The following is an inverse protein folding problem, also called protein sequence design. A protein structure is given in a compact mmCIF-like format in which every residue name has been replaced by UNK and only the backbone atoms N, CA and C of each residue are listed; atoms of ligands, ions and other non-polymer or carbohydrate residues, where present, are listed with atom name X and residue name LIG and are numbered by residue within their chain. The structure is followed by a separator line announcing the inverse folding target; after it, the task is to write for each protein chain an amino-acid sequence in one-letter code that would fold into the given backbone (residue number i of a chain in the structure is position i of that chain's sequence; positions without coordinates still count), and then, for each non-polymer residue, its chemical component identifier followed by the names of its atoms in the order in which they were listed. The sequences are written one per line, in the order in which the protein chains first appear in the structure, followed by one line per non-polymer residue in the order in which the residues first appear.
data_IF_119496818185
#
_entry.id   IF_119496818185
#
_cell.length_a   1.000
_cell.length_b   1.000
_cell.length_c   1.000
_cell.angle_alpha   90.00
_cell.angle_beta   90.00
_cell.angle_gamma   90.00
#
_symmetry.space_group_name_H-M   'P 1'
#
loop_
_entity.id
_entity.type
_entity.pdbx_description
1 polymer ?
#
# COMPACT_ATOMS: atom_id res chain seq x y z
N UNK A 1 8.63 -13.59 13.36
CA UNK A 1 7.66 -12.95 12.92
C UNK A 1 8.57 -12.14 11.16
N UNK A 2 7.33 -12.33 10.55
CA UNK A 2 7.55 -12.33 8.96
C UNK A 2 7.09 -10.77 8.85
N UNK A 3 8.21 -10.92 7.78
CA UNK A 3 7.93 -8.91 7.29
C UNK A 3 8.36 -8.84 5.83
N UNK A 4 7.47 -7.86 4.95
CA UNK A 4 7.90 -7.69 4.28
C UNK A 4 7.88 -6.04 3.76
N UNK A 5 7.78 -6.09 2.74
CA UNK A 5 8.12 -4.46 2.27
C UNK A 5 8.19 -4.24 0.47
N UNK A 6 6.57 -3.01 0.35
CA UNK A 6 6.08 -3.29 -1.05
C UNK A 6 6.65 -1.61 -1.03
N UNK A 7 7.06 -1.37 -2.24
CA UNK A 7 7.47 0.21 -2.53
C UNK A 7 6.69 0.00 -4.48
N UNK A 8 6.27 1.32 -4.19
CA UNK A 8 5.60 1.74 -5.43
C UNK A 8 5.98 3.22 -5.87
N UNK A 9 6.52 3.24 -7.32
CA UNK A 9 6.97 5.07 -7.50
C UNK A 9 6.08 5.14 -8.41
N UNK A 10 5.90 6.62 -8.19
CA UNK A 10 4.96 7.29 -9.12
C UNK A 10 5.71 8.84 -9.79
N UNK A 11 4.91 9.26 -10.86
CA UNK A 11 5.29 9.89 -11.57
C UNK A 11 5.76 11.17 -10.76
N UNK A 12 5.35 11.55 -10.27
CA UNK A 12 5.47 13.05 -9.37
C UNK A 12 4.54 12.79 -7.87
N UNK A 13 4.86 14.14 -6.46
CA UNK A 13 4.80 13.67 -5.31
C UNK A 13 3.30 13.77 -4.96
N UNK A 14 2.06 14.71 -6.04
CA UNK A 14 1.67 14.71 -5.90
C UNK A 14 0.44 13.33 -6.50
N UNK A 15 0.68 12.40 -7.25
CA UNK A 15 0.18 10.88 -7.28
C UNK A 15 0.26 10.50 -6.44
N UNK A 16 1.56 10.40 -5.80
CA UNK A 16 2.04 9.25 -4.23
C UNK A 16 1.33 10.20 -3.16
N UNK A 17 1.17 11.00 -3.09
CA UNK A 17 0.25 11.72 -2.18
C UNK A 17 -1.29 11.35 -2.51
N UNK A 18 -2.08 10.97 -3.43
CA UNK A 18 -3.56 10.56 -3.47
C UNK A 18 -3.12 9.48 -3.08
N UNK A 19 -2.51 8.54 -3.59
CA UNK A 19 -2.80 7.05 -3.53
C UNK A 19 -2.13 6.74 -1.92
N UNK A 20 -1.29 7.21 -1.21
CA UNK A 20 -1.11 7.23 0.04
C UNK A 20 -2.44 7.28 1.33
N UNK A 21 -3.31 8.41 0.40
CA UNK A 21 -4.26 9.07 1.70
C UNK A 21 -5.62 7.50 0.88
N UNK A 22 -5.76 7.00 -0.20
CA UNK A 22 -6.52 5.73 -0.20
C UNK A 22 -6.21 4.47 0.00
N UNK A 23 -4.76 3.96 0.45
CA UNK A 23 -4.26 2.71 0.67
C UNK A 23 -4.25 2.81 2.56
N UNK A 24 -3.87 4.28 3.03
CA UNK A 24 -4.11 4.65 4.44
C UNK A 24 -5.84 4.04 4.83
N UNK A 25 -6.82 4.58 4.39
CA UNK A 25 -8.15 3.97 4.67
C UNK A 25 -8.15 2.55 4.90
N UNK A 26 -7.46 1.77 4.37
CA UNK A 26 -7.71 -0.01 4.14
C UNK A 26 -6.75 -0.47 5.53
N UNK A 27 -5.88 0.11 5.66
CA UNK A 27 -4.98 -0.02 6.78
C UNK A 27 -5.42 -0.18 8.09
N UNK A 28 -6.49 0.87 7.68
CA UNK A 28 -7.16 1.36 9.50
C UNK A 28 -8.10 0.55 9.66
N UNK A 29 -8.75 -0.76 8.53
CA UNK A 29 -9.85 -1.59 8.43
C UNK A 29 -8.90 -2.67 8.98
N UNK A 30 -7.83 -3.11 8.38
CA UNK A 30 -6.82 -4.38 9.02
C UNK A 30 -7.05 -5.00 10.39
N UNK A 31 -7.12 -6.60 10.35
CA UNK A 31 -7.19 -6.76 11.89
C UNK A 31 -5.57 -6.77 12.68
N UNK A 32 -6.11 -6.59 13.95
CA UNK A 32 -4.87 -6.33 14.88
C UNK A 32 -3.93 -6.97 14.56
N UNK A 33 -3.89 -7.94 14.24
CA UNK A 33 -2.55 -8.94 14.37
C UNK A 33 -1.81 -8.77 13.13
N UNK A 34 -2.21 -7.66 12.03
CA UNK A 34 -1.37 -7.30 11.17
C UNK A 34 -0.90 -6.20 11.06
N UNK A 35 0.55 -6.09 11.48
CA UNK A 35 0.65 -5.06 11.25
C UNK A 35 0.71 -4.35 10.39
N UNK A 36 0.16 -3.33 9.38
CA UNK A 36 0.57 -2.34 8.54
C UNK A 36 1.14 -1.23 8.74
N UNK A 37 1.86 0.02 8.21
CA UNK A 37 2.00 0.87 7.77
C UNK A 37 2.76 1.11 6.66
N UNK A 38 1.72 2.43 6.19
CA UNK A 38 2.22 2.87 4.79
C UNK A 38 2.92 4.45 4.95
N UNK A 39 3.48 4.49 4.62
CA UNK A 39 4.38 5.94 4.05
C UNK A 39 4.92 6.53 2.79
N UNK A 40 5.01 7.68 2.71
CA UNK A 40 5.58 8.46 1.29
C UNK A 40 6.88 9.05 1.34
N UNK A 41 7.61 8.63 1.00
CA UNK A 41 8.94 9.48 0.75
C UNK A 41 9.28 10.03 -0.73
N UNK A 42 9.16 11.25 -1.09
CA UNK A 42 8.57 12.06 -2.53
C UNK A 42 7.76 11.29 -3.40
N UNK A 43 7.97 10.40 -4.46
CA UNK A 43 7.19 10.21 -5.18
C UNK A 43 7.16 8.47 -5.22
N UNK A 44 7.49 7.87 -3.47
CA UNK A 44 7.33 6.39 -3.56
C UNK A 44 6.27 6.69 -2.30
N UNK A 45 5.48 5.49 -2.38
CA UNK A 45 4.77 4.66 -1.65
C UNK A 45 5.14 3.57 -1.07
N UNK A 46 5.67 3.79 0.65
CA UNK A 46 6.82 2.59 0.81
C UNK A 46 5.65 1.64 1.99
N UNK A 47 5.19 0.78 1.92
CA UNK A 47 4.34 -0.31 2.77
C UNK A 47 5.36 -1.10 3.44
N UNK A 48 4.37 -1.69 4.42
CA UNK A 48 5.79 -2.00 5.47
C UNK A 48 4.60 -3.42 5.78
N UNK A 49 4.64 -4.29 5.71
CA UNK A 49 3.72 -5.73 6.43
C UNK A 49 4.64 -6.19 7.69
N UNK A 50 3.74 -7.19 8.84
CA UNK A 50 4.67 -7.46 9.95
C UNK A 50 3.38 -8.80 10.12
N UNK A 51 3.99 -9.75 10.55
CA UNK A 51 2.67 -10.56 10.61
C UNK A 51 3.50 -12.17 10.84
N UNK A 52 2.71 -13.01 11.79
CA UNK A 52 3.30 -14.45 12.04
C UNK A 52 2.97 -15.47 11.16
N UNK A 53 2.27 -15.17 10.32
CA UNK A 53 1.83 -16.28 8.96
C UNK A 53 2.08 -15.63 7.92
N UNK A 54 2.94 -16.45 7.00
CA UNK A 54 3.52 -16.00 6.05
C UNK A 54 2.43 -16.01 4.90
N UNK A 55 1.23 -17.28 4.93
CA UNK A 55 0.38 -16.83 4.47
C UNK A 55 -0.33 -15.80 3.98
N UNK A 56 -0.79 -15.41 5.29
CA UNK A 56 -1.45 -13.59 5.72
C UNK A 56 -0.12 -12.63 4.76
N UNK A 57 0.80 -12.99 5.11
CA UNK A 57 1.32 -11.87 4.19
C UNK A 57 1.39 -11.69 2.36
N UNK A 58 1.39 -12.81 2.26
CA UNK A 58 1.05 -13.00 0.86
C UNK A 58 -0.02 -12.44 0.34
N UNK A 59 -1.10 -12.88 0.96
CA UNK A 59 -2.58 -12.23 0.69
C UNK A 59 -2.87 -10.73 1.00
N UNK A 60 -1.94 -10.55 1.79
CA UNK A 60 -1.80 -9.03 2.11
C UNK A 60 -1.33 -8.25 0.64
N UNK A 61 0.05 -8.91 0.20
CA UNK A 61 0.76 -8.43 -0.70
C UNK A 61 -0.36 -8.20 -2.10
N UNK A 62 -0.93 -9.34 -2.67
CA UNK A 62 -1.52 -9.30 -3.72
C UNK A 62 -2.64 -8.27 -3.57
N UNK A 63 -3.20 -8.41 -2.73
CA UNK A 63 -4.66 -7.31 -2.14
C UNK A 63 -3.72 -6.43 -1.88
N UNK A 64 -3.11 -5.45 -1.92
CA UNK A 64 -2.07 -3.96 -1.72
C UNK A 64 -2.05 -3.83 -3.04
N UNK A 65 -1.53 -5.03 -4.04
CA UNK A 65 -0.86 -4.45 -5.51
C UNK A 65 -2.45 -4.35 -6.04
N UNK A 66 -3.34 -4.87 -5.79
CA UNK A 66 -4.86 -5.04 -6.17
C UNK A 66 -5.29 -3.98 -6.17
N UNK A 67 -4.93 -3.36 -5.22
CA UNK A 67 -6.03 -2.27 -4.84
C UNK A 67 -5.30 -0.86 -5.07
N UNK A 68 -3.71 -1.02 -5.26
CA UNK A 68 -2.83 -0.15 -5.84
C UNK A 68 -3.40 0.23 -7.20
N UNK A 69 -3.23 -0.61 -7.88
CA UNK A 69 -3.97 -0.75 -9.61
C UNK A 69 -4.63 0.25 -9.85
N UNK A 70 -6.04 -0.61 -9.02
CA UNK A 70 -7.21 0.47 -8.98
C UNK A 70 -7.37 1.29 -8.75
N UNK A 71 -6.52 2.24 -7.82
CA UNK A 71 -6.39 3.79 -7.77
C UNK A 71 -5.55 4.07 -8.44
N UNK A 72 -4.74 3.64 -9.34
CA UNK A 72 -3.71 4.31 -10.05
C UNK A 72 -4.01 4.67 -11.42
N UNK A 73 -5.03 3.49 -11.59
CA UNK A 73 -5.87 3.99 -13.04
C UNK A 73 -6.90 4.96 -12.84
N UNK A 74 -7.28 5.32 -11.42
CA UNK A 74 -8.40 5.94 -10.95
C UNK A 74 -7.67 7.63 -11.41
N UNK A 75 -6.16 7.67 -10.56
CA UNK A 75 -5.96 8.99 -10.99
C UNK A 75 -4.84 9.28 -12.00
N UNK A 76 -5.01 7.72 -13.22
CA UNK A 76 -4.16 8.71 -14.53
C UNK A 76 -5.37 8.91 -15.54
N UNK A 77 -6.54 8.89 -15.01
CA UNK A 77 -7.66 9.14 -16.45
C UNK A 77 -8.38 10.46 -15.74
N UNK A 78 -7.65 11.39 -14.68
CA UNK A 78 -8.08 12.51 -15.00
C UNK A 78 -7.01 13.81 -15.69
N UNK A 79 -6.61 13.37 -16.77
CA UNK A 79 -5.96 14.25 -17.69
C UNK A 79 -7.03 14.24 -18.97
#
# INVERSE_FOLDING_TARGET
MNRAIVTFEYKNKSEAEVVLKMLDVDNKAAPKTLKIETIKKDNLVITTLEHEKTGTIFATVDDLIFTERLVSGLVGEGK
#
